data_IF_358734955295
#
_entry.id   IF_358734955295
#
_cell.length_a   1.000
_cell.length_b   1.000
_cell.length_c   1.000
_cell.angle_alpha   90.00
_cell.angle_beta   90.00
_cell.angle_gamma   90.00
#
_symmetry.space_group_name_H-M   'P 1'
#
loop_
_entity.id
_entity.type
_entity.pdbx_description
1 polymer ?
#
# COMPACT_ATOMS: atom_id res chain seq x y z
N UNK A 1 21.18 14.25 20.86
CA UNK A 1 20.16 14.61 20.02
C UNK A 1 19.23 13.60 20.62
N UNK A 2 18.19 13.03 21.34
CA UNK A 2 17.21 12.06 21.79
C UNK A 2 16.32 12.13 20.77
N UNK A 3 16.14 10.95 19.60
CA UNK A 3 15.45 10.73 18.73
C UNK A 3 13.76 10.47 19.47
N UNK A 4 12.98 10.68 19.73
CA UNK A 4 11.56 9.82 20.02
C UNK A 4 10.40 9.21 18.84
N UNK A 5 10.40 8.01 18.74
CA UNK A 5 9.29 7.86 17.31
C UNK A 5 8.00 7.27 18.72
N UNK A 6 6.44 7.81 18.19
CA UNK A 6 5.32 7.23 18.59
C UNK A 6 4.71 6.17 17.36
N UNK A 7 4.54 5.29 18.24
CA UNK A 7 4.39 4.29 17.47
C UNK A 7 2.65 4.01 18.11
N UNK A 8 1.82 4.30 17.17
CA UNK A 8 0.01 3.65 17.25
C UNK A 8 -0.34 2.39 16.98
N UNK A 9 -1.72 2.23 17.61
CA UNK A 9 -2.07 1.11 17.44
C UNK A 9 -3.56 1.33 16.84
N UNK A 10 -4.15 1.33 16.16
CA UNK A 10 -5.45 1.92 15.20
C UNK A 10 -6.55 0.63 15.10
N UNK A 11 -7.80 0.98 15.15
CA UNK A 11 -8.83 0.18 14.66
C UNK A 11 -10.09 0.85 14.16
N UNK A 12 -10.63 -0.28 12.68
CA UNK A 12 -11.16 0.17 12.29
C UNK A 12 -13.01 0.29 12.92
N UNK A 13 -13.55 1.26 12.37
CA UNK A 13 -14.74 2.00 13.05
C UNK A 13 -15.83 1.14 12.52
N UNK A 14 -15.74 0.88 11.36
CA UNK A 14 -16.29 0.18 10.39
C UNK A 14 -15.97 -0.42 9.41
N UNK A 15 -16.48 -1.44 8.29
CA UNK A 15 -15.76 -2.67 7.40
C UNK A 15 -15.20 -1.34 6.70
N UNK A 16 -14.59 -1.43 5.69
CA UNK A 16 -13.92 -0.97 4.46
C UNK A 16 -13.32 -1.42 3.61
N UNK A 17 -13.63 -1.06 2.22
CA UNK A 17 -13.38 -1.80 0.53
C UNK A 17 -12.13 -1.41 0.02
N UNK A 18 -10.83 -1.64 -0.25
CA UNK A 18 -9.94 -1.20 -0.57
C UNK A 18 -9.16 -2.28 -1.47
N UNK A 19 -8.71 -1.25 -2.22
CA UNK A 19 -7.82 -2.52 -3.26
C UNK A 19 -6.44 -3.18 -3.03
N UNK A 20 -6.34 -4.41 -3.15
CA UNK A 20 -5.21 -5.20 -2.93
C UNK A 20 -4.37 -5.49 -4.39
N UNK A 21 -3.68 -4.18 -3.63
CA UNK A 21 -2.02 -4.15 -4.90
C UNK A 21 -0.93 -5.28 -4.70
N UNK A 22 -0.88 -6.08 -3.07
CA UNK A 22 -0.14 -6.49 -2.43
C UNK A 22 -0.04 -7.91 -3.23
N UNK A 23 -1.48 -8.37 -3.51
CA UNK A 23 -1.39 -9.74 -4.03
C UNK A 23 -1.66 -9.85 -5.37
N UNK A 24 -1.38 -8.85 -6.07
CA UNK A 24 -2.28 -8.55 -7.61
C UNK A 24 -1.75 -9.32 -8.62
N UNK A 25 -0.90 -10.26 -8.57
CA UNK A 25 -0.34 -11.04 -9.02
C UNK A 25 -1.09 -12.48 -8.75
N UNK A 26 -1.77 -12.98 -8.11
CA UNK A 26 -1.95 -14.10 -7.44
C UNK A 26 -4.11 -13.76 -7.22
N UNK A 27 -4.01 -14.27 -9.06
CA UNK A 27 -5.93 -13.96 -9.45
C UNK A 27 -5.84 -15.52 -9.36
N UNK A 28 -7.03 -16.14 -8.67
CA UNK A 28 -7.73 -17.57 -9.10
C UNK A 28 -8.30 -17.14 -10.26
N UNK A 29 -8.37 -18.27 -10.76
CA UNK A 29 -9.08 -18.77 -12.03
C UNK A 29 -10.74 -18.81 -11.96
N UNK A 30 -10.95 -18.90 -10.96
CA UNK A 30 -12.04 -18.68 -10.79
C UNK A 30 -13.09 -17.49 -10.49
N UNK A 31 -12.20 -16.39 -10.35
CA UNK A 31 -12.82 -15.36 -9.65
C UNK A 31 -13.57 -14.21 -11.17
N UNK A 32 -12.76 -15.07 -12.01
CA UNK A 32 -13.49 -14.46 -13.62
C UNK A 32 -14.88 -14.48 -13.62
N UNK A 33 -15.29 -15.89 -13.42
CA UNK A 33 -16.36 -16.41 -14.00
C UNK A 33 -17.84 -15.69 -13.07
N UNK A 34 -17.87 -15.37 -11.47
CA UNK A 34 -18.96 -14.69 -10.81
C UNK A 34 -18.84 -12.64 -10.90
N UNK A 35 -17.74 -12.44 -11.63
CA UNK A 35 -17.83 -11.13 -11.40
C UNK A 35 -17.54 -10.90 -13.21
N UNK A 36 -17.61 -11.21 -13.96
CA UNK A 36 -18.04 -11.05 -15.30
C UNK A 36 -16.76 -10.62 -15.82
N UNK A 37 -15.30 -10.86 -15.32
CA UNK A 37 -13.92 -10.38 -15.65
C UNK A 37 -13.33 -11.04 -16.52
N UNK A 38 -13.03 -10.86 -17.36
CA UNK A 38 -12.57 -10.88 -18.36
C UNK A 38 -10.69 -11.84 -18.54
N UNK A 39 -10.66 -12.56 -17.88
CA UNK A 39 -9.08 -13.28 -17.24
C UNK A 39 -8.18 -12.82 -18.42
N UNK A 40 -8.66 -12.86 -19.72
CA UNK A 40 -7.94 -12.48 -21.20
C UNK A 40 -6.99 -11.51 -21.14
N UNK A 41 -7.97 -10.16 -20.88
CA UNK A 41 -7.61 -8.86 -20.40
C UNK A 41 -6.40 -8.47 -19.30
N UNK A 42 -7.11 -9.62 -18.42
CA UNK A 42 -6.12 -9.12 -16.85
C UNK A 42 -4.77 -9.72 -17.33
N UNK A 43 -4.67 -11.29 -17.70
CA UNK A 43 -3.25 -11.79 -18.15
C UNK A 43 -2.54 -11.08 -19.26
N UNK A 44 -3.36 -9.95 -19.74
CA UNK A 44 -3.00 -8.99 -21.22
C UNK A 44 -1.85 -7.90 -20.47
N UNK A 45 -2.26 -7.85 -18.88
CA UNK A 45 -1.96 -6.76 -18.66
C UNK A 45 -1.04 -6.99 -16.88
N UNK A 46 -1.07 -8.21 -16.70
CA UNK A 46 -0.62 -8.57 -14.98
C UNK A 46 1.02 -8.02 -15.09
N UNK A 47 1.68 -7.86 -16.15
CA UNK A 47 3.00 -6.99 -15.97
C UNK A 47 2.90 -5.70 -15.63
N UNK A 48 1.72 -4.96 -16.21
CA UNK A 48 1.48 -3.53 -16.05
C UNK A 48 1.06 -3.21 -14.79
N UNK A 49 0.34 -4.18 -13.99
CA UNK A 49 -0.51 -4.38 -12.89
C UNK A 49 0.77 -4.91 -11.98
N UNK A 50 1.54 -5.48 -12.24
CA UNK A 50 3.25 -5.67 -11.44
C UNK A 50 3.84 -4.52 -10.85
N UNK A 51 3.89 -3.62 -12.29
CA UNK A 51 4.43 -2.80 -12.09
C UNK A 51 3.88 -1.34 -11.39
N UNK A 52 2.55 -1.44 -11.45
CA UNK A 52 2.09 -0.79 -10.47
C UNK A 52 2.19 -0.60 -8.76
N UNK A 53 1.86 -1.90 -8.59
CA UNK A 53 1.85 -2.73 -7.54
C UNK A 53 3.30 -1.98 -6.69
N UNK A 54 4.81 -2.31 -7.97
CA UNK A 54 5.75 -1.75 -7.42
C UNK A 54 6.17 -0.67 -7.05
N UNK A 55 5.85 0.28 -8.30
CA UNK A 55 6.16 1.68 -8.33
C UNK A 55 4.95 2.17 -6.67
N UNK A 56 4.44 2.03 -6.51
CA UNK A 56 3.38 2.58 -5.13
C UNK A 56 3.79 1.67 -3.75
N UNK A 57 4.87 0.67 -3.86
CA UNK A 57 5.27 -0.07 -2.77
C UNK A 57 6.68 0.52 -2.69
N UNK A 58 7.25 1.40 -3.61
CA UNK A 58 8.82 1.89 -3.44
C UNK A 58 9.19 3.11 -2.57
N UNK A 59 10.03 3.04 -1.55
CA UNK A 59 10.03 4.31 -0.62
C UNK A 59 10.35 5.40 -1.52
N UNK A 60 9.47 6.25 -1.30
CA UNK A 60 10.05 7.93 -1.74
C UNK A 60 11.36 8.77 -1.71
N UNK A 61 12.07 8.48 -2.33
CA UNK A 61 13.26 9.27 -2.39
C UNK A 61 12.81 10.61 -2.68
N UNK A 62 13.27 12.19 -1.42
CA UNK A 62 12.57 13.02 -1.51
C UNK A 62 12.97 13.95 -2.64
N UNK A 63 13.70 13.53 -3.31
CA UNK A 63 13.83 14.78 -4.30
C UNK A 63 13.77 14.67 -5.73
N UNK A 64 12.38 14.15 -5.87
CA UNK A 64 11.70 14.46 -7.19
C UNK A 64 10.39 14.35 -7.16
N UNK A 65 9.76 15.45 -7.61
CA UNK A 65 7.94 15.65 -7.38
C UNK A 65 7.62 14.34 -8.72
N UNK A 66 8.26 14.80 -9.82
CA UNK A 66 7.68 14.32 -10.66
C UNK A 66 7.41 12.67 -10.49
N UNK A 67 8.54 11.93 -9.66
CA UNK A 67 8.18 10.35 -9.23
C UNK A 67 7.05 10.14 -8.75
N UNK A 68 6.51 11.26 -8.27
CA UNK A 68 5.01 10.49 -6.90
C UNK A 68 3.79 10.93 -8.21
N UNK A 69 4.27 11.76 -9.32
CA UNK A 69 2.71 12.16 -10.19
C UNK A 69 2.00 10.60 -10.61
N UNK A 70 3.01 9.71 -11.00
CA UNK A 70 2.14 8.05 -11.37
C UNK A 70 1.40 8.02 -9.98
N UNK A 71 2.04 7.32 -9.55
CA UNK A 71 1.20 7.27 -8.20
C UNK A 71 -0.16 7.59 -7.51
N UNK A 72 0.27 8.91 -7.06
CA UNK A 72 -0.88 10.12 -7.20
C UNK A 72 -2.33 9.41 -8.17
N UNK A 73 -1.68 9.85 -9.33
CA UNK A 73 -2.60 9.35 -10.17
C UNK A 73 -3.62 8.39 -10.37
N UNK A 74 -2.85 7.38 -10.12
CA UNK A 74 -3.78 5.86 -9.32
C UNK A 74 -4.80 5.78 -8.31
N UNK A 75 -3.77 6.66 -7.52
CA UNK A 75 -4.57 6.67 -6.01
C UNK A 75 -5.81 7.58 -5.99
N UNK A 76 -5.62 8.34 -6.50
CA UNK A 76 -6.71 9.84 -6.95
C UNK A 76 -7.55 8.52 -7.86
N UNK A 77 -7.38 8.32 -9.20
CA UNK A 77 -8.50 7.25 -10.20
C UNK A 77 -9.25 5.99 -8.87
N UNK A 78 -8.58 5.67 -7.96
CA UNK A 78 -9.10 4.33 -7.16
C UNK A 78 -10.03 4.82 -6.40
N UNK A 79 -9.56 6.02 -5.87
CA UNK A 79 -10.65 6.83 -4.92
C UNK A 79 -11.87 7.63 -5.69
N UNK A 80 -11.54 7.55 -6.57
CA UNK A 80 -12.30 8.03 -7.71
C UNK A 80 -13.75 7.04 -7.99
N UNK A 81 -13.23 6.09 -7.72
CA UNK A 81 -14.49 4.63 -7.99
C UNK A 81 -14.87 4.46 -6.60
N UNK A 82 -15.07 5.03 -5.93
CA UNK A 82 -15.31 4.58 -4.33
C UNK A 82 -14.79 3.92 -3.24
N UNK A 83 -13.78 3.18 -3.81
CA UNK A 83 -12.63 2.40 -2.52
C UNK A 83 -12.06 3.32 -1.52
N UNK A 84 -12.32 3.07 -0.19
CA UNK A 84 -11.89 3.63 1.09
C UNK A 84 -10.19 3.69 1.02
N UNK A 85 -9.53 2.97 0.23
CA UNK A 85 -8.01 2.61 -0.05
C UNK A 85 -7.48 1.92 -0.24
N UNK A 86 -5.78 1.38 -0.30
CA UNK A 86 -5.63 0.72 -1.43
C UNK A 86 -4.31 -0.13 -0.08
N UNK A 87 -4.27 -1.72 -0.18
CA UNK A 87 -3.11 -2.23 0.18
C UNK A 87 -2.21 -2.62 -0.99
N UNK A 88 -0.98 -2.39 -0.02
CA UNK A 88 0.16 -2.70 -0.78
C UNK A 88 1.34 -3.10 -0.20
N UNK A 89 2.23 -4.04 -0.84
CA UNK A 89 3.25 -4.65 -0.41
C UNK A 89 4.58 -3.69 1.00
N UNK A 90 4.40 -4.29 1.78
CA UNK A 90 5.44 -3.56 2.97
C UNK A 90 7.10 -3.74 2.40
N UNK A 91 7.71 -2.70 2.11
CA UNK A 91 9.22 -2.71 1.84
C UNK A 91 10.13 -3.13 2.99
N UNK A 92 9.88 -2.90 4.05
CA UNK A 92 9.89 -2.94 5.14
C UNK A 92 10.09 -4.45 5.88
N UNK A 93 9.39 -5.31 5.75
CA UNK A 93 9.14 -6.25 5.96
C UNK A 93 8.20 -7.16 4.82
N UNK A 94 8.87 -8.09 4.05
CA UNK A 94 8.32 -8.98 3.41
C UNK A 94 6.97 -9.95 3.18
N UNK A 95 6.68 -9.94 4.72
CA UNK A 95 5.35 -10.43 4.93
C UNK A 95 4.73 -9.56 5.14
N UNK A 96 4.65 -7.77 5.34
CA UNK A 96 4.03 -7.10 5.62
C UNK A 96 3.62 -6.52 4.55
N UNK A 97 2.33 -6.00 4.83
CA UNK A 97 1.36 -5.28 4.21
C UNK A 97 1.66 -3.77 4.50
N UNK A 98 1.27 -2.59 3.70
CA UNK A 98 0.86 -1.22 3.97
C UNK A 98 -0.68 -0.66 3.57
N UNK A 99 -1.58 -0.01 4.75
CA UNK A 99 -2.34 0.17 4.14
C UNK A 99 -2.34 1.94 4.10
N UNK A 100 -2.92 2.20 3.41
CA UNK A 100 -3.47 3.40 2.67
C UNK A 100 -4.62 3.79 2.67
N UNK A 101 -5.56 5.07 3.49
CA UNK A 101 -7.16 4.94 3.57
C UNK A 101 -7.28 6.35 3.38
N UNK A 102 -8.04 6.96 2.47
CA UNK A 102 -8.25 7.89 2.00
C UNK A 102 -8.94 8.57 2.71
N UNK A 103 -10.04 8.21 3.80
CA UNK A 103 -10.68 9.33 4.94
C UNK A 103 -10.18 8.34 6.30
N UNK A 104 -9.52 9.42 7.07
CA UNK A 104 -8.62 8.83 8.06
C UNK A 104 -9.80 8.52 9.40
N UNK A 105 -11.38 8.91 9.23
CA UNK A 105 -11.79 9.06 10.43
C UNK A 105 -12.54 7.53 10.47
N UNK A 106 -11.85 6.77 9.60
CA UNK A 106 -12.73 5.75 9.59
C UNK A 106 -11.82 5.02 10.89
N UNK A 107 -10.74 5.20 11.23
CA UNK A 107 -9.50 4.68 12.17
C UNK A 107 -10.00 5.19 13.56
N UNK A 108 -9.59 4.57 14.82
CA UNK A 108 -9.72 5.38 15.88
C UNK A 108 -8.28 4.90 16.39
N UNK A 109 -7.91 5.31 16.86
CA UNK A 109 -6.18 5.18 17.29
C UNK A 109 -6.50 4.42 18.72
N UNK A 110 -6.25 3.43 19.24
CA UNK A 110 -6.54 3.21 20.66
C UNK A 110 -5.44 2.76 21.22
N UNK A 111 -4.03 3.11 21.05
CA UNK A 111 -3.01 2.97 22.18
C UNK A 111 -2.28 3.89 21.39
N UNK A 112 -1.18 4.52 22.19
CA UNK A 112 0.13 4.93 21.60
C UNK A 112 1.29 4.77 22.51
N UNK A 113 2.28 4.12 22.35
CA UNK A 113 3.68 4.03 23.09
C UNK A 113 5.04 4.84 22.85
N UNK A 114 5.71 5.52 23.07
CA UNK A 114 7.03 6.60 22.69
C UNK A 114 8.16 5.79 23.18
N UNK A 115 8.77 5.37 21.97
CA UNK A 115 9.80 4.90 22.55
C UNK A 115 11.14 6.12 21.95
N UNK A 116 12.18 5.77 22.83
CA UNK A 116 13.53 6.55 22.59
C UNK A 116 14.46 5.98 21.63
N UNK A 117 14.80 6.66 20.49
CA UNK A 117 15.40 5.71 19.35
C UNK A 117 17.26 5.83 20.03
N UNK A 118 17.68 4.26 20.33
CA UNK A 118 18.96 4.41 20.74
C UNK A 118 19.80 3.29 20.14
N UNK A 119 19.29 3.34 18.97
CA UNK A 119 20.12 2.83 17.33
C UNK A 119 19.48 2.91 16.69
N UNK A 120 19.93 2.57 15.04
CA UNK A 120 19.13 2.67 13.63
C UNK A 120 20.00 1.62 13.28
N UNK A 121 20.03 0.15 12.23
CA UNK A 121 20.01 -0.61 12.05
C UNK A 121 19.50 -0.67 10.56
N UNK A 122 20.75 -0.43 9.69
CA UNK A 122 20.55 -0.49 8.13
C UNK A 122 21.15 -1.44 7.29
N UNK A 123 20.09 -1.96 6.82
CA UNK A 123 20.84 -3.27 5.78
C UNK A 123 21.18 -2.53 4.26
N UNK A 124 22.29 -3.05 3.60
CA UNK A 124 22.84 -2.53 2.38
C UNK A 124 23.32 -3.71 1.66
N UNK A 125 23.28 -3.16 -0.13
CA UNK A 125 23.76 -4.22 -0.68
C UNK A 125 25.05 -3.12 -2.11
N UNK A 126 26.08 -3.81 -2.26
CA UNK A 126 26.69 -3.04 -2.86
C UNK A 126 25.86 -3.30 -4.49
N UNK A 127 25.94 -1.75 -5.16
CA UNK A 127 25.68 -2.03 -6.70
C UNK A 127 26.79 -2.77 -7.38
#
# INVERSE_FOLDING_TARGET
>A
MYDYVTVGSFKLLKDIEVINLANIDRISPFIGIDYGFDLTQYAVNIEHLKMIAQEIAKPLRNDNVLDYLPTQYISDFIRSKGYDGIEYGSTMRKQGFNLAVFDPSVFKCTSTKVYDVKSISYDYKPI
#
